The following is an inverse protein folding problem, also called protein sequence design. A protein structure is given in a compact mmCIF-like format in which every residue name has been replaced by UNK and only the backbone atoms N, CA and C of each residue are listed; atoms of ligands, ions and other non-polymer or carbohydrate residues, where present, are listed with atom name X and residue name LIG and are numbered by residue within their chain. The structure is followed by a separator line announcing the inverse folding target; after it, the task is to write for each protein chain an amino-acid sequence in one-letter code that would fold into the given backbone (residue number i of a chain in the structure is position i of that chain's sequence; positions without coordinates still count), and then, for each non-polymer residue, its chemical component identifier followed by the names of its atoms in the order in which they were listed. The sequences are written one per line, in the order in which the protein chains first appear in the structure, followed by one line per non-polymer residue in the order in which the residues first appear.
data_IF_609637990842
#
_entry.id   IF_609637990842
#
_cell.length_a   1.000
_cell.length_b   1.000
_cell.length_c   1.000
_cell.angle_alpha   90.00
_cell.angle_beta   90.00
_cell.angle_gamma   90.00
#
_symmetry.space_group_name_H-M   'P 1'
#
loop_
_entity.id
_entity.type
_entity.pdbx_description
1 polymer ?
#
# COMPACT_ATOMS: atom_id res chain seq x y z
N UNK A 1 -11.74 3.88 33.23
CA UNK A 1 -12.45 4.11 32.01
C UNK A 1 -11.76 3.99 31.12
N UNK A 2 -11.12 2.83 30.41
CA UNK A 2 -10.20 3.00 29.04
C UNK A 2 -11.03 3.38 27.85
N UNK A 3 -10.29 4.27 27.28
CA UNK A 3 -11.21 5.16 25.66
C UNK A 3 -10.81 3.86 24.97
N UNK A 4 -11.08 3.29 24.44
CA UNK A 4 -10.77 1.70 22.93
C UNK A 4 -10.31 2.77 21.90
N UNK A 5 -9.06 3.08 21.68
CA UNK A 5 -8.85 3.57 20.64
C UNK A 5 -9.05 3.27 19.33
N UNK A 6 -9.53 3.51 18.40
CA UNK A 6 -10.11 2.67 17.20
C UNK A 6 -9.13 2.90 16.02
N UNK A 7 -8.34 1.90 16.39
CA UNK A 7 -7.26 1.76 14.91
C UNK A 7 -8.22 1.14 13.80
N UNK A 8 -8.42 1.60 12.79
CA UNK A 8 -9.20 1.08 11.12
C UNK A 8 -7.95 0.37 10.85
N UNK A 9 -7.83 -1.76 10.80
CA UNK A 9 -6.80 -2.03 10.11
C UNK A 9 -7.72 -2.53 8.81
N UNK A 10 -6.87 -2.31 7.68
CA UNK A 10 -7.23 -2.68 6.82
C UNK A 10 -6.09 -4.11 6.38
N UNK A 11 -6.82 -4.88 5.90
CA UNK A 11 -6.20 -6.08 5.23
C UNK A 11 -6.07 -5.79 3.41
N UNK A 12 -4.43 -6.67 3.66
CA UNK A 12 -4.53 -6.88 1.86
C UNK A 12 -4.96 -7.92 1.22
N UNK A 13 -5.79 -7.79 -0.23
CA UNK A 13 -6.22 -8.83 -0.38
C UNK A 13 -4.92 -9.58 -0.87
N UNK A 14 -5.40 -11.47 -0.62
CA UNK A 14 -4.38 -12.17 -1.22
C UNK A 14 -4.06 -11.98 -2.74
N UNK A 15 -2.49 -11.91 -3.26
CA UNK A 15 -2.27 -12.21 -4.58
C UNK A 15 -2.24 -10.23 -4.99
N UNK A 16 -2.55 -9.28 -3.94
CA UNK A 16 -1.82 -8.22 -4.26
C UNK A 16 -0.77 -7.49 -2.90
N UNK A 17 0.17 -6.74 -3.64
CA UNK A 17 0.80 -6.23 -2.58
C UNK A 17 0.70 -4.48 -2.37
N UNK A 18 1.85 -4.33 -1.28
CA UNK A 18 1.76 -2.86 -1.26
C UNK A 18 3.22 -2.54 -1.93
N UNK A 19 3.30 -0.97 -2.42
CA UNK A 19 4.68 -0.84 -3.21
C UNK A 19 5.37 -0.11 -2.28
N UNK A 20 6.76 -0.36 -1.77
CA UNK A 20 7.37 0.08 -1.03
C UNK A 20 8.45 0.00 -1.68
N UNK A 21 9.35 1.78 -1.45
CA UNK A 21 10.66 2.09 -1.81
C UNK A 21 11.95 1.97 -0.13
N UNK A 22 12.62 0.99 -0.78
CA UNK A 22 13.90 0.53 0.21
C UNK A 22 15.37 1.51 0.12
N UNK A 23 15.35 2.52 0.65
CA UNK A 23 16.90 3.38 1.13
C UNK A 23 17.64 2.44 1.78
N UNK A 24 18.58 2.38 1.62
CA UNK A 24 20.06 1.81 2.45
C UNK A 24 20.86 3.17 2.79
N UNK A 25 21.51 3.27 3.88
CA UNK A 25 22.29 3.92 4.31
C UNK A 25 23.56 3.43 5.03
N UNK A 26 24.27 3.33 5.21
CA UNK A 26 25.38 2.71 6.28
C UNK A 26 24.85 1.67 7.00
N UNK A 27 24.53 1.36 7.61
CA UNK A 27 23.85 -0.06 8.87
C UNK A 27 22.60 0.71 8.80
N UNK A 28 22.01 1.50 8.11
CA UNK A 28 20.16 2.27 8.57
C UNK A 28 19.49 1.51 6.89
N UNK A 29 18.32 0.81 7.15
CA UNK A 29 17.53 0.75 6.53
C UNK A 29 16.32 0.84 6.36
N UNK A 30 15.95 1.82 5.56
CA UNK A 30 14.60 2.12 5.39
C UNK A 30 13.85 2.15 4.32
N UNK A 31 12.09 1.22 5.22
CA UNK A 31 10.88 1.01 3.77
C UNK A 31 10.01 2.28 4.23
N UNK A 32 10.17 2.90 2.69
CA UNK A 32 9.07 4.09 2.71
C UNK A 32 7.96 3.45 1.70
N UNK A 33 6.65 3.50 2.64
CA UNK A 33 5.28 3.21 1.83
C UNK A 33 4.96 4.20 0.41
N UNK A 34 5.07 3.86 -0.46
CA UNK A 34 4.28 4.49 -2.02
C UNK A 34 2.94 5.18 -1.38
N UNK A 35 2.11 6.26 -1.50
CA UNK A 35 0.83 6.25 -1.36
C UNK A 35 0.21 7.27 -1.99
N UNK A 36 -0.88 7.02 -2.70
CA UNK A 36 -1.57 7.72 -3.30
C UNK A 36 -3.05 8.53 -2.80
N UNK A 37 -3.10 9.56 -3.67
CA UNK A 37 -4.18 10.06 -3.13
C UNK A 37 -6.20 9.17 -3.50
N UNK A 38 -6.71 8.87 -2.87
CA UNK A 38 -7.80 8.27 -3.70
C UNK A 38 -8.66 9.36 -4.03
N UNK A 39 -9.76 8.54 -5.38
CA UNK A 39 -10.69 9.09 -6.26
C UNK A 39 -11.78 9.54 -5.78
N UNK A 40 -12.10 8.59 -4.30
CA UNK A 40 -13.33 8.84 -3.86
C UNK A 40 -13.63 9.91 -2.90
N UNK A 41 -14.60 10.75 -3.00
CA UNK A 41 -15.08 11.88 -1.87
C UNK A 41 -15.74 11.45 -0.81
N UNK A 42 -15.50 10.93 -0.25
CA UNK A 42 -15.67 9.82 1.10
C UNK A 42 -14.87 8.97 1.27
N UNK A 43 -13.28 8.94 0.97
CA UNK A 43 -12.49 8.43 1.19
C UNK A 43 -12.12 8.60 2.58
N UNK A 44 -12.03 7.18 3.83
CA UNK A 44 -11.93 7.20 5.02
C UNK A 44 -10.64 7.72 5.79
N UNK A 45 -9.61 7.94 4.42
CA UNK A 45 -8.13 8.79 4.83
C UNK A 45 -7.56 9.86 3.41
N UNK A 46 -7.02 10.66 3.29
CA UNK A 46 -6.65 11.45 2.79
C UNK A 46 -5.40 10.93 1.42
N UNK A 47 -4.52 9.32 2.26
CA UNK A 47 -3.51 9.26 1.52
C UNK A 47 -3.62 7.40 1.75
N UNK A 48 -3.95 6.93 0.44
CA UNK A 48 -3.83 5.12 0.68
C UNK A 48 -2.83 4.56 -0.21
N UNK A 49 -1.94 3.39 0.82
CA UNK A 49 -0.98 2.84 0.46
C UNK A 49 -1.28 2.04 -1.09
N UNK A 50 -0.53 2.17 -2.26
CA UNK A 50 -0.54 1.79 -3.37
C UNK A 50 -0.66 0.28 -3.85
N UNK A 51 -1.63 -0.28 -3.81
CA UNK A 51 -2.16 -1.82 -3.80
C UNK A 51 -1.13 -2.14 -6.00
N UNK A 52 -0.41 -3.04 -5.65
CA UNK A 52 -0.30 -3.67 -7.15
C UNK A 52 -0.78 -4.78 -7.31
N UNK A 53 -1.08 -5.21 -8.29
CA UNK A 53 -1.38 -7.08 -8.59
C UNK A 53 -0.04 -7.39 -9.72
N UNK A 54 -0.33 -8.49 -9.57
CA UNK A 54 0.28 -9.03 -10.97
C UNK A 54 -0.44 -9.39 -11.66
N UNK A 55 -0.56 -8.97 -12.93
CA UNK A 55 -1.11 -8.76 -14.20
C UNK A 55 -0.56 -9.28 -15.26
N UNK A 56 0.49 -10.92 -15.46
CA UNK A 56 0.46 -11.20 -16.23
C UNK A 56 0.01 -10.95 -17.88
N UNK A 57 0.05 -9.96 -18.57
CA UNK A 57 -0.01 -9.79 -19.86
C UNK A 57 1.19 -10.04 -19.92
N UNK A 58 1.38 -12.00 -20.45
CA UNK A 58 1.55 -12.15 -21.85
C UNK A 58 0.95 -11.49 -22.66
N UNK A 59 1.04 -10.49 -23.47
CA UNK A 59 1.38 -10.24 -25.13
C UNK A 59 2.26 -11.38 -25.51
N UNK A 60 1.69 -12.37 -25.50
CA UNK A 60 2.50 -13.71 -26.57
C UNK A 60 1.42 -13.52 -27.99
N UNK A 61 2.02 -12.37 -28.80
CA UNK A 61 1.07 -12.28 -29.47
C UNK A 61 2.36 -12.20 -30.95
N UNK A 62 1.60 -13.24 -31.53
CA UNK A 62 2.59 -13.75 -32.76
C UNK A 62 3.94 -12.82 -33.65
#
# INVERSE_FOLDING_TARGET
MARKCVCRRFDVTPGKWIQGLVARWEQERRVYVVTITPEMEDAAYERWPRILSYSASRTIDD
#
